data_IF_589293934962
#
_entry.id   IF_589293934962
#
_cell.length_a   1.000
_cell.length_b   1.000
_cell.length_c   1.000
_cell.angle_alpha   90.00
_cell.angle_beta   90.00
_cell.angle_gamma   90.00
#
_symmetry.space_group_name_H-M   'P 1'
#
loop_
_entity.id
_entity.type
_entity.pdbx_description
1 polymer ?
#
# COMPACT_ATOMS: atom_id res chain seq x y z
N UNK A 1 23.65 16.57 -19.73
CA UNK A 1 24.12 16.19 -21.08
C UNK A 1 24.42 17.60 -21.80
N UNK A 2 23.17 18.30 -22.11
CA UNK A 2 22.55 19.62 -22.87
C UNK A 2 23.50 21.14 -21.75
N UNK A 3 23.86 20.36 -20.43
CA UNK A 3 24.87 21.55 -19.94
C UNK A 3 23.46 22.94 -19.37
N UNK A 4 22.80 22.84 -19.52
CA UNK A 4 21.35 23.89 -19.01
C UNK A 4 21.37 23.77 -17.42
N UNK A 5 21.43 22.58 -17.23
CA UNK A 5 21.37 22.84 -15.39
C UNK A 5 22.77 22.46 -14.68
N UNK A 6 23.12 22.91 -13.68
CA UNK A 6 24.36 22.54 -13.16
C UNK A 6 24.63 20.77 -12.47
N UNK A 7 25.36 20.22 -12.70
CA UNK A 7 25.60 18.49 -12.75
C UNK A 7 25.60 18.69 -11.28
N UNK A 8 26.17 19.71 -10.20
CA UNK A 8 26.54 19.24 -8.74
C UNK A 8 24.80 19.55 -7.85
N UNK A 9 24.31 20.33 -8.55
CA UNK A 9 22.30 20.08 -8.35
C UNK A 9 21.63 19.41 -7.83
N UNK A 10 22.13 18.38 -8.73
CA UNK A 10 21.48 17.19 -8.80
C UNK A 10 21.50 16.22 -8.41
N UNK A 11 22.84 16.16 -6.99
CA UNK A 11 23.30 15.34 -6.19
C UNK A 11 22.19 15.36 -5.15
N UNK A 12 21.95 16.22 -4.88
CA UNK A 12 21.34 16.72 -3.43
C UNK A 12 19.75 15.83 -3.71
N UNK A 13 19.36 15.78 -5.07
CA UNK A 13 17.58 15.39 -4.84
C UNK A 13 17.93 14.03 -5.63
N UNK A 14 16.29 13.57 -5.70
CA UNK A 14 15.88 12.34 -6.69
C UNK A 14 14.59 12.69 -7.38
N UNK A 15 14.80 12.43 -8.20
CA UNK A 15 13.40 12.82 -8.77
C UNK A 15 12.39 11.58 -9.52
N UNK A 16 11.03 11.86 -9.38
CA UNK A 16 10.31 10.92 -10.19
C UNK A 16 9.35 11.34 -10.32
N UNK A 17 8.19 11.03 -12.07
CA UNK A 17 7.57 11.88 -12.66
C UNK A 17 7.40 11.64 -13.98
N UNK A 18 6.09 11.75 -14.54
CA UNK A 18 5.47 11.37 -16.43
C UNK A 18 6.00 12.47 -16.84
N UNK A 19 6.75 12.86 -17.59
CA UNK A 19 6.93 14.15 -18.11
C UNK A 19 5.55 14.07 -19.42
N UNK A 20 4.94 14.77 -19.83
CA UNK A 20 4.15 15.15 -21.06
C UNK A 20 5.16 15.50 -21.88
N UNK A 21 4.50 15.71 -23.24
CA UNK A 21 5.00 16.45 -24.50
C UNK A 21 4.78 17.94 -24.43
N UNK A 22 3.89 18.54 -23.39
CA UNK A 22 3.65 20.19 -22.87
C UNK A 22 4.48 20.81 -22.05
N UNK A 23 5.47 19.63 -21.46
CA UNK A 23 6.34 19.63 -20.50
C UNK A 23 5.56 19.91 -18.93
N UNK A 24 4.17 19.21 -18.80
CA UNK A 24 3.69 19.08 -17.68
C UNK A 24 3.97 17.75 -16.94
N UNK A 25 3.98 17.81 -15.67
CA UNK A 25 4.47 16.53 -14.75
C UNK A 25 3.15 15.39 -14.08
N UNK A 26 3.03 14.74 -14.62
CA UNK A 26 1.59 14.26 -14.46
C UNK A 26 2.41 12.96 -13.22
N UNK A 27 1.13 12.39 -12.31
CA UNK A 27 1.38 12.24 -11.15
C UNK A 27 1.64 10.45 -11.47
N UNK A 28 2.45 9.73 -10.50
CA UNK A 28 3.09 8.43 -11.07
C UNK A 28 2.66 7.77 -9.58
N UNK A 29 2.75 6.09 -9.71
CA UNK A 29 2.39 5.19 -8.91
C UNK A 29 3.68 5.15 -8.38
N UNK A 30 2.96 4.64 -7.16
CA UNK A 30 3.89 4.35 -5.97
C UNK A 30 5.21 5.45 -5.65
N UNK A 31 4.84 6.78 -5.51
CA UNK A 31 5.23 7.65 -4.75
C UNK A 31 5.89 7.64 -3.76
N UNK A 32 4.74 7.16 -2.03
CA UNK A 32 5.14 6.74 -1.19
C UNK A 32 6.82 6.12 -1.10
N UNK A 33 6.18 4.67 -1.90
CA UNK A 33 7.77 3.75 -1.63
C UNK A 33 8.88 4.39 -2.33
N UNK A 34 8.69 5.39 -3.75
CA UNK A 34 10.48 6.25 -4.06
C UNK A 34 10.77 6.93 -3.01
N UNK A 35 9.81 7.56 -2.45
CA UNK A 35 10.57 8.53 -1.61
C UNK A 35 10.65 8.05 -0.19
N UNK A 36 10.12 7.19 0.61
CA UNK A 36 10.68 6.12 1.23
C UNK A 36 12.03 5.76 1.37
N UNK A 37 12.21 5.03 0.22
CA UNK A 37 13.76 4.63 -0.54
C UNK A 37 14.45 5.59 -0.50
N UNK A 38 14.08 7.21 -1.13
CA UNK A 38 14.69 8.11 -1.10
C UNK A 38 15.25 8.60 0.38
N UNK A 39 14.55 8.25 1.02
CA UNK A 39 14.69 9.50 2.49
C UNK A 39 16.11 8.35 3.21
N UNK A 40 16.17 6.97 3.02
CA UNK A 40 17.51 6.18 3.29
C UNK A 40 19.22 6.51 2.79
N UNK A 41 18.88 7.82 1.91
CA UNK A 41 19.89 8.12 0.90
C UNK A 41 20.21 9.55 1.54
N UNK A 42 19.76 10.82 2.68
CA UNK A 42 18.90 11.80 2.59
C UNK A 42 19.08 12.81 1.68
N UNK A 43 18.51 12.19 0.86
CA UNK A 43 17.76 13.40 -0.93
C UNK A 43 17.10 13.82 -0.26
N UNK A 44 16.44 14.88 -0.93
CA UNK A 44 14.95 15.60 -0.97
C UNK A 44 14.64 15.39 -2.65
N UNK A 45 13.73 15.48 -2.23
CA UNK A 45 12.74 14.60 -3.56
C UNK A 45 12.02 14.96 -3.93
N UNK A 46 11.78 15.49 -5.36
CA UNK A 46 10.96 15.81 -6.38
C UNK A 46 10.32 15.35 -6.97
N UNK A 47 9.02 15.55 -6.75
CA UNK A 47 7.66 15.04 -7.50
C UNK A 47 6.63 15.73 -8.02
N UNK A 48 5.72 15.38 -8.99
CA UNK A 48 4.74 16.14 -9.51
C UNK A 48 3.67 16.41 -8.22
N UNK A 49 3.01 17.74 -8.33
CA UNK A 49 2.15 17.90 -6.94
C UNK A 49 0.63 17.00 -7.03
N UNK A 50 0.31 16.51 -8.04
CA UNK A 50 -0.76 15.08 -7.70
C UNK A 50 -0.42 14.09 -7.01
N UNK A 51 1.10 14.28 -6.78
CA UNK A 51 1.41 13.03 -6.19
C UNK A 51 1.62 13.17 -4.58
N UNK A 52 2.33 14.43 -4.19
CA UNK A 52 2.50 15.15 -2.81
C UNK A 52 1.35 14.50 -1.90
N UNK A 53 0.50 14.40 -1.82
CA UNK A 53 -0.68 13.87 -0.88
C UNK A 53 -0.06 12.52 0.12
N UNK A 54 0.07 11.36 -0.99
CA UNK A 54 0.34 10.29 -0.39
C UNK A 54 1.88 10.34 -0.24
N UNK A 55 2.78 10.65 -0.63
CA UNK A 55 4.08 11.11 -0.23
C UNK A 55 4.20 11.96 0.74
N UNK A 56 3.67 12.99 1.04
CA UNK A 56 3.71 13.70 2.52
C UNK A 56 3.66 13.24 3.50
N UNK A 57 3.05 11.26 3.79
CA UNK A 57 2.99 10.46 4.76
C UNK A 57 5.02 10.31 5.56
N UNK A 58 5.45 10.91 4.35
CA UNK A 58 7.40 10.01 4.55
C UNK A 58 7.31 11.06 5.06
N UNK A 59 7.40 11.45 6.52
CA UNK A 59 7.32 12.90 7.49
C UNK A 59 9.11 13.53 7.30
N UNK A 60 10.16 12.19 7.05
CA UNK A 60 11.26 12.40 7.80
C UNK A 60 12.38 13.02 6.31
N UNK A 61 11.56 12.69 4.84
CA UNK A 61 11.76 13.25 3.78
C UNK A 61 11.89 14.84 3.37
N UNK A 62 12.62 15.63 2.93
CA UNK A 62 12.07 16.78 2.21
C UNK A 62 11.66 16.46 1.07
N UNK A 63 10.39 16.63 1.08
CA UNK A 63 9.45 16.87 -0.73
C UNK A 63 9.10 17.90 -1.32
N UNK A 64 9.75 18.05 -2.32
CA UNK A 64 9.51 19.24 -3.19
C UNK A 64 8.66 18.81 -4.16
N UNK A 65 7.46 19.69 -4.79
CA UNK A 65 7.03 19.23 -5.92
C UNK A 65 6.81 20.54 -6.97
N UNK A 66 6.56 20.03 -7.99
CA UNK A 66 6.39 20.71 -9.12
C UNK A 66 5.31 20.42 -10.12
N UNK A 67 4.75 20.93 -11.11
CA UNK A 67 3.89 20.85 -11.80
C UNK A 67 4.32 21.03 -13.35
N UNK A 68 5.50 21.65 -13.55
CA UNK A 68 6.03 21.68 -14.98
C UNK A 68 7.94 20.98 -14.64
N UNK A 69 8.39 20.55 -15.67
CA UNK A 69 9.86 20.71 -15.85
C UNK A 69 10.75 21.79 -16.02
N UNK A 70 9.90 23.35 -16.32
CA UNK A 70 10.23 24.08 -15.80
C UNK A 70 10.56 25.00 -14.61
N UNK A 71 9.57 24.24 -14.04
CA UNK A 71 9.75 24.90 -12.09
C UNK A 71 10.52 23.86 -11.58
N UNK A 72 11.41 22.80 -12.19
CA UNK A 72 12.27 22.06 -11.77
C UNK A 72 13.45 22.52 -12.21
N UNK A 73 13.42 23.09 -13.38
CA UNK A 73 14.97 23.63 -14.09
C UNK A 73 15.28 25.12 -13.25
N UNK A 74 14.16 25.77 -13.36
CA UNK A 74 13.98 27.05 -12.32
C UNK A 74 14.90 27.03 -11.17
N UNK A 75 14.10 25.96 -10.07
CA UNK A 75 14.62 25.56 -9.12
C UNK A 75 16.34 25.21 -8.93
N UNK A 76 16.81 24.39 -9.76
CA UNK A 76 18.02 23.95 -9.76
C UNK A 76 18.94 24.78 -10.05
N UNK A 77 18.61 26.06 -11.12
CA UNK A 77 19.44 26.99 -11.29
C UNK A 77 19.17 28.09 -10.36
N UNK A 78 18.71 27.99 -9.20
CA UNK A 78 18.51 29.35 -8.30
C UNK A 78 17.82 30.40 -8.42
N UNK A 79 17.08 30.45 -9.42
CA UNK A 79 15.98 31.26 -10.24
C UNK A 79 14.76 31.29 -9.60
N UNK A 80 14.30 30.47 -8.76
CA UNK A 80 12.85 29.98 -8.13
C UNK A 80 12.99 28.85 -7.56
N UNK A 81 12.15 28.12 -5.99
CA UNK A 81 11.95 27.51 -5.37
C UNK A 81 10.71 26.99 -5.30
N UNK A 82 11.35 25.54 -5.33
CA UNK A 82 10.28 24.60 -5.09
C UNK A 82 9.25 24.74 -4.30
N UNK A 83 8.07 24.26 -4.31
CA UNK A 83 7.06 24.25 -2.31
C UNK A 83 8.00 23.14 -1.73
N UNK A 84 7.73 23.54 -0.73
CA UNK A 84 7.73 22.33 0.04
C UNK A 84 6.02 21.61 0.37
N UNK A 85 6.41 20.26 -0.10
CA UNK A 85 5.14 19.67 0.16
C UNK A 85 4.56 19.87 1.96
N UNK A 86 3.56 20.51 2.39
CA UNK A 86 3.01 19.96 3.39
C UNK A 86 2.76 18.92 4.20
N UNK A 87 2.97 19.02 5.30
CA UNK A 87 2.84 17.48 6.31
C UNK A 87 1.36 17.21 6.30
N UNK A 88 1.09 15.73 6.00
CA UNK A 88 -0.45 15.48 5.70
C UNK A 88 -1.18 15.94 7.31
N UNK A 89 -2.20 16.74 7.28
CA UNK A 89 -2.81 17.38 8.38
C UNK A 89 -2.98 16.00 8.71
N UNK A 90 -3.59 15.49 10.00
CA UNK A 90 -3.82 14.31 10.70
C UNK A 90 -5.41 14.73 10.91
N UNK A 91 -5.91 14.31 9.49
CA UNK A 91 -7.77 14.40 9.57
C UNK A 91 -8.21 13.29 10.38
N UNK A 92 -8.81 13.17 11.16
CA UNK A 92 -9.66 11.72 11.35
C UNK A 92 -10.48 11.95 10.22
N UNK A 93 -10.33 10.93 9.31
CA UNK A 93 -11.16 10.67 8.15
C UNK A 93 -12.34 9.90 8.59
N UNK A 94 -13.45 10.34 7.70
CA UNK A 94 -14.92 10.07 8.20
C UNK A 94 -14.71 8.97 7.31
N UNK A 95 -13.94 7.99 6.96
CA UNK A 95 -14.30 6.69 6.21
C UNK A 95 -14.68 5.43 6.76
N UNK A 96 -15.48 4.63 6.20
CA UNK A 96 -16.36 3.94 6.73
C UNK A 96 -16.01 3.37 7.75
N UNK A 97 -16.68 2.86 8.64
CA UNK A 97 -16.34 1.96 9.82
C UNK A 97 -16.27 0.70 9.71
N UNK A 98 -15.06 0.09 10.56
CA UNK A 98 -15.06 -1.09 9.87
C UNK A 98 -16.15 -1.99 10.95
N UNK A 99 -16.57 -2.88 10.13
CA UNK A 99 -17.27 -3.73 10.66
C UNK A 99 -17.46 -4.19 12.58
N UNK A 100 -17.65 -3.98 13.11
CA UNK A 100 -17.97 -4.22 15.02
C UNK A 100 -18.60 -5.82 15.19
N UNK A 101 -17.50 -6.44 15.61
CA UNK A 101 -18.21 -7.91 16.01
C UNK A 101 -19.03 -8.18 17.46
N UNK A 102 -19.03 -7.02 18.08
CA UNK A 102 -20.40 -6.64 18.70
C UNK A 102 -21.73 -6.60 18.04
N UNK A 103 -21.57 -6.06 16.83
CA UNK A 103 -23.00 -6.41 15.94
C UNK A 103 -23.15 -7.74 15.46
N UNK A 104 -22.71 -8.68 16.02
CA UNK A 104 -22.64 -10.49 15.54
C UNK A 104 -23.34 -10.55 16.75
N UNK A 105 -24.63 -11.30 16.61
CA UNK A 105 -25.07 -12.18 17.87
C UNK A 105 -25.00 -13.46 17.76
N UNK A 106 -25.03 -13.70 19.03
CA UNK A 106 -24.74 -15.31 18.96
C UNK A 106 -23.48 -15.57 18.56
N UNK A 107 -22.59 -16.65 18.25
CA UNK A 107 -21.33 -16.93 17.58
C UNK A 107 -19.87 -17.45 18.58
N UNK A 108 -20.53 -17.29 19.71
CA UNK A 108 -19.86 -16.99 21.14
C UNK A 108 -18.04 -17.51 20.97
N UNK A 109 -18.15 -19.27 20.57
CA UNK A 109 -17.11 -19.58 19.92
C UNK A 109 -16.40 -19.35 19.05
N UNK A 110 -16.81 -18.72 17.78
CA UNK A 110 -16.60 -18.24 16.63
C UNK A 110 -15.55 -16.45 16.84
N UNK A 111 -16.77 -16.24 17.56
CA UNK A 111 -16.09 -14.64 18.42
C UNK A 111 -15.12 -14.66 19.03
N UNK A 112 -14.61 -15.73 20.02
CA UNK A 112 -13.49 -16.15 20.96
C UNK A 112 -12.23 -16.56 20.21
N UNK A 113 -12.57 -17.19 19.13
CA UNK A 113 -11.44 -17.17 18.01
C UNK A 113 -10.88 -16.58 17.48
N UNK A 114 -11.44 -15.56 16.68
CA UNK A 114 -11.62 -14.31 16.43
C UNK A 114 -10.10 -13.78 17.29
N UNK A 115 -10.84 -13.00 18.50
CA UNK A 115 -10.81 -12.26 19.51
C UNK A 115 -8.87 -13.01 19.84
N UNK A 116 -8.52 -14.24 20.18
CA UNK A 116 -7.26 -14.92 19.93
C UNK A 116 -6.70 -15.26 18.56
N UNK A 117 -7.23 -15.33 17.75
CA UNK A 117 -6.19 -14.94 15.90
C UNK A 117 -6.30 -13.98 16.07
N UNK A 118 -6.46 -12.57 16.55
CA UNK A 118 -6.54 -11.17 16.26
C UNK A 118 -5.30 -10.60 17.62
N UNK A 119 -5.24 -11.42 18.61
CA UNK A 119 -3.96 -10.73 19.45
C UNK A 119 -2.29 -11.70 19.38
N UNK A 120 -2.88 -13.17 18.98
CA UNK A 120 -1.86 -13.61 18.27
C UNK A 120 -1.48 -13.66 16.76
N UNK A 121 -1.64 -12.97 16.21
CA UNK A 121 -1.24 -12.87 14.92
C UNK A 121 -1.75 -14.48 13.82
N UNK A 122 -3.01 -15.16 14.52
CA UNK A 122 -3.04 -16.57 14.01
C UNK A 122 -3.77 -16.30 12.44
N UNK A 123 -3.46 -17.18 11.88
CA UNK A 123 -4.48 -17.56 10.21
C UNK A 123 -5.27 -18.59 11.53
N UNK A 124 -6.79 -18.51 11.03
CA UNK A 124 -7.86 -19.19 11.75
C UNK A 124 -9.07 -19.71 10.39
N UNK A 125 -9.15 -20.76 10.33
CA UNK A 125 -10.22 -21.56 9.25
C UNK A 125 -11.72 -21.45 9.90
N UNK A 126 -12.60 -20.97 9.51
CA UNK A 126 -13.71 -21.35 9.36
C UNK A 126 -14.49 -22.59 8.69
N UNK A 127 -14.91 -23.33 9.39
CA UNK A 127 -15.61 -24.37 8.49
C UNK A 127 -17.37 -24.81 9.43
N UNK A 128 -18.10 -24.57 8.34
CA UNK A 128 -19.62 -24.82 8.59
C UNK A 128 -20.10 -24.23 7.18
N UNK A 129 -21.68 -24.79 7.31
CA UNK A 129 -22.87 -25.02 6.23
C UNK A 129 -22.34 -23.30 5.50
N UNK A 130 -23.57 -23.56 4.34
CA UNK A 130 -23.77 -22.14 3.48
C UNK A 130 -24.69 -21.25 4.81
N UNK A 131 -24.16 -20.09 4.80
CA UNK A 131 -25.45 -19.04 5.68
C UNK A 131 -24.96 -19.25 7.12
N UNK A 132 -24.00 -20.16 7.89
CA UNK A 132 -23.37 -19.76 9.22
C UNK A 132 -22.96 -18.29 9.27
N UNK A 133 -22.88 -17.27 8.63
CA UNK A 133 -21.61 -16.12 8.89
C UNK A 133 -20.34 -16.23 8.39
N UNK A 134 -19.32 -17.27 8.08
CA UNK A 134 -18.33 -17.03 8.07
C UNK A 134 -17.79 -15.71 7.67
N UNK A 135 -18.57 -15.44 6.11
CA UNK A 135 -17.79 -14.05 5.44
C UNK A 135 -17.99 -13.21 6.26
N UNK A 136 -19.03 -12.63 7.27
CA UNK A 136 -19.53 -11.97 7.91
C UNK A 136 -18.50 -11.71 9.11
N UNK A 137 -18.15 -12.83 10.08
CA UNK A 137 -17.01 -13.13 10.86
C UNK A 137 -15.66 -12.37 10.85
N UNK A 138 -15.11 -13.17 9.25
CA UNK A 138 -14.13 -13.24 8.55
C UNK A 138 -13.82 -11.41 8.43
N UNK A 139 -14.82 -10.53 7.69
CA UNK A 139 -14.77 -9.21 7.95
C UNK A 139 -14.61 -8.15 8.81
N UNK A 140 -14.50 -8.75 9.72
CA UNK A 140 -14.84 -8.03 11.53
C UNK A 140 -13.16 -7.77 12.09
N UNK A 141 -12.29 -9.06 11.46
CA UNK A 141 -11.07 -9.40 11.60
C UNK A 141 -10.08 -8.23 11.91
N UNK A 142 -10.31 -7.44 10.64
CA UNK A 142 -8.89 -6.02 10.69
C UNK A 142 -9.70 -5.05 12.20
N UNK A 143 -11.05 -5.48 12.48
CA UNK A 143 -11.12 -4.04 13.73
C UNK A 143 -10.92 -4.81 14.87
N UNK A 144 -10.63 -5.65 15.00
CA UNK A 144 -10.32 -6.47 16.27
C UNK A 144 -8.65 -6.80 16.31
N UNK A 145 -7.84 -6.27 14.99
CA UNK A 145 -6.34 -6.32 15.26
C UNK A 145 -5.71 -5.01 16.19
N UNK A 146 -4.19 -5.06 17.24
CA UNK A 146 -4.29 -3.97 17.30
C UNK A 146 -3.56 -3.00 16.31
N UNK A 147 -3.81 -1.57 16.79
CA UNK A 147 -3.27 -0.28 15.97
C UNK A 147 -2.01 -1.07 15.20
N UNK A 148 -2.10 -0.56 13.90
CA UNK A 148 -0.71 -0.56 13.31
C UNK A 148 0.34 0.88 13.44
N UNK A 149 1.74 0.08 13.96
CA UNK A 149 2.87 0.98 14.56
C UNK A 149 2.78 2.00 12.99
N UNK A 150 3.41 3.44 13.21
CA UNK A 150 3.82 4.20 12.01
C UNK A 150 4.69 3.49 10.72
N UNK A 151 5.46 2.38 11.30
CA UNK A 151 6.08 1.95 10.11
C UNK A 151 5.31 0.51 9.71
N UNK A 152 4.47 0.37 10.68
CA UNK A 152 3.61 -1.12 9.56
C UNK A 152 2.63 -0.56 8.44
N UNK A 153 2.46 1.39 8.84
CA UNK A 153 1.49 1.51 8.28
C UNK A 153 2.19 2.41 7.20
N UNK A 154 3.20 2.76 7.14
CA UNK A 154 3.63 3.11 6.11
C UNK A 154 3.93 2.10 4.71
N UNK A 155 4.58 0.93 5.55
CA UNK A 155 5.31 -0.61 4.82
C UNK A 155 3.92 -0.74 4.24
N UNK A 156 2.69 -0.88 4.72
CA UNK A 156 1.47 -1.51 4.13
C UNK A 156 0.74 -0.28 2.83
N UNK A 157 1.11 1.00 3.06
CA UNK A 157 0.61 1.96 2.21
C UNK A 157 2.03 2.04 1.07
N UNK A 158 2.78 2.08 1.27
CA UNK A 158 3.79 1.64 -0.15
C UNK A 158 3.72 0.57 -0.90
N UNK A 159 2.85 -0.78 -0.46
CA UNK A 159 2.76 -1.81 -0.87
C UNK A 159 1.35 -1.20 -2.08
N UNK A 160 0.24 -0.49 -1.11
CA UNK A 160 -0.64 -0.43 -1.70
C UNK A 160 -0.67 1.02 -2.77
N UNK A 161 0.66 1.63 -2.43
CA UNK A 161 0.71 3.08 -3.59
C UNK A 161 1.59 2.17 -4.75
N UNK A 162 2.86 1.42 -4.65
CA UNK A 162 2.96 0.62 -5.92
C UNK A 162 1.81 0.04 -6.89
N UNK A 163 0.74 -0.47 -6.61
CA UNK A 163 0.45 -0.88 -6.73
C UNK A 163 -0.93 0.13 -7.73
N UNK A 164 -1.34 1.43 -7.41
CA UNK A 164 -2.15 2.71 -7.74
C UNK A 164 -3.04 2.18 -6.73
N UNK A 165 -3.60 1.65 -5.49
CA UNK A 165 -4.89 1.29 -4.67
C UNK A 165 -4.70 1.92 -3.75
N UNK A 166 -3.57 2.51 -3.11
CA UNK A 166 -3.38 3.40 -1.95
C UNK A 166 -5.23 4.89 -1.82
N UNK A 167 -5.26 4.88 -0.61
CA UNK A 167 -6.07 6.08 -0.56
C UNK A 167 -5.83 6.39 0.84
N UNK A 168 -5.37 7.57 0.63
CA UNK A 168 -4.37 8.90 1.71
C UNK A 168 -5.71 8.37 3.62
N UNK A 169 -7.28 7.99 3.02
CA UNK A 169 -8.09 8.30 4.07
C UNK A 169 -8.10 7.21 4.64
N UNK A 170 -7.79 5.90 4.04
CA UNK A 170 -7.23 4.68 4.97
C UNK A 170 -6.06 4.60 5.70
N UNK A 171 -4.92 4.94 5.58
CA UNK A 171 -3.85 5.23 5.76
C UNK A 171 -4.00 4.86 7.71
N UNK A 172 -2.87 4.01 8.10
CA UNK A 172 -2.60 3.15 9.50
C UNK A 172 -4.09 2.21 9.10
N UNK A 173 -5.27 1.65 8.53
CA UNK A 173 -5.64 0.78 8.85
C UNK A 173 -5.41 -0.50 7.90
N UNK A 174 -5.80 -1.65 8.55
CA UNK A 174 -5.50 -3.25 8.50
C UNK A 174 -6.05 -3.53 6.96
N UNK A 175 -5.29 -3.45 6.22
CA UNK A 175 -6.32 -3.95 4.47
C UNK A 175 -7.05 -5.33 4.44
N UNK A 176 -8.15 -5.46 4.28
CA UNK A 176 -8.98 -6.50 3.87
C UNK A 176 -8.90 -6.72 2.44
N UNK A 177 -8.55 -7.79 2.10
CA UNK A 177 -8.39 -8.43 0.99
C UNK A 177 -8.96 -9.55 0.36
N UNK A 178 -9.94 -9.92 -0.25
CA UNK A 178 -11.17 -11.39 -0.45
C UNK A 178 -11.05 -11.54 -1.77
N UNK A 179 -10.20 -12.28 -2.48
CA UNK A 179 -10.58 -12.32 -3.83
C UNK A 179 -11.60 -13.70 -3.98
N UNK A 180 -11.80 -13.77 -5.27
CA UNK A 180 -12.61 -14.46 -5.47
C UNK A 180 -11.94 -16.07 -5.79
N UNK A 181 -12.59 -17.49 -5.69
CA UNK A 181 -11.99 -18.54 -5.76
C UNK A 181 -11.57 -18.86 -7.47
N UNK A 182 -11.72 -17.93 -8.27
CA UNK A 182 -11.80 -17.83 -9.72
C UNK A 182 -10.44 -17.12 -9.95
N UNK A 183 -9.86 -16.52 -9.25
CA UNK A 183 -8.59 -15.80 -9.26
C UNK A 183 -7.33 -16.29 -10.13
N UNK A 184 -6.36 -16.16 -10.90
CA UNK A 184 -5.39 -16.93 -10.88
C UNK A 184 -4.18 -16.73 -10.48
N UNK A 185 -2.95 -17.73 -10.32
CA UNK A 185 -1.91 -17.14 -9.82
C UNK A 185 -0.99 -16.44 -9.56
N UNK A 186 -0.86 -15.88 -10.61
CA UNK A 186 -0.87 -14.12 -10.98
C UNK A 186 -1.93 -13.21 -10.16
N UNK A 187 -2.82 -12.87 -10.56
CA UNK A 187 -3.90 -12.34 -9.45
C UNK A 187 -3.49 -11.95 -7.92
N UNK A 188 -2.96 -13.66 -7.60
CA UNK A 188 -3.10 -13.28 -6.17
C UNK A 188 -1.41 -13.33 -5.33
N UNK A 189 -0.68 -14.06 -6.67
CA UNK A 189 0.93 -13.59 -5.74
C UNK A 189 1.66 -12.28 -6.66
N UNK A 190 1.17 -11.88 -7.69
CA UNK A 190 1.70 -11.15 -8.75
C UNK A 190 2.35 -11.40 -9.69
N UNK A 191 2.47 -10.29 -10.51
CA UNK A 191 3.74 -10.93 -11.76
C UNK A 191 3.06 -10.34 -13.07
N UNK A 192 3.33 -10.86 -13.69
CA UNK A 192 3.02 -9.85 -15.26
C UNK A 192 3.85 -9.43 -16.06
N UNK A 193 4.34 -8.82 -17.27
CA UNK A 193 4.77 -7.94 -18.26
C UNK A 193 5.71 -6.57 -17.19
N UNK A 194 5.12 -6.12 -16.54
CA UNK A 194 5.17 -5.36 -15.40
C UNK A 194 4.86 -5.48 -14.14
N UNK A 195 5.44 -6.27 -13.39
CA UNK A 195 5.33 -6.96 -12.03
C UNK A 195 4.45 -5.81 -11.40
N UNK A 196 3.72 -6.87 -10.57
CA UNK A 196 2.80 -5.76 -9.96
C UNK A 196 2.49 -6.58 -8.89
N UNK A 197 2.18 -5.93 -7.30
CA UNK A 197 1.83 -6.76 -6.31
C UNK A 197 0.30 -7.57 -6.30
N UNK A 198 0.63 -8.93 -5.81
CA UNK A 198 -0.63 -9.33 -6.01
C UNK A 198 -1.48 -9.06 -4.75
N UNK A 199 -3.01 -10.08 -4.17
CA UNK A 199 -3.55 -9.93 -3.28
C UNK A 199 -3.16 -10.14 -1.98
N UNK A 200 -2.02 -11.26 -1.97
CA UNK A 200 -1.04 -11.64 -0.98
C UNK A 200 -0.30 -10.25 -0.40
N UNK A 201 0.32 -9.63 -1.30
CA UNK A 201 1.21 -8.49 -1.18
C UNK A 201 0.27 -6.95 -0.65
N UNK A 202 -1.24 -6.95 -1.57
CA UNK A 202 -2.35 -6.16 -0.79
C UNK A 202 -2.47 -6.45 0.32
N UNK A 203 -2.78 -7.88 0.68
CA UNK A 203 -3.08 -7.50 2.22
C UNK A 203 -1.83 -7.87 3.34
N UNK A 204 -1.10 -7.11 2.66
CA UNK A 204 0.32 -6.71 3.99
C UNK A 204 -0.31 -5.77 5.19
N UNK A 205 0.50 -6.27 6.27
CA UNK A 205 -0.39 -6.40 7.55
C UNK A 205 -1.54 -6.12 7.83
N UNK A 206 -2.61 -6.65 7.10
CA UNK A 206 -3.91 -7.18 7.21
C UNK A 206 -4.45 -8.38 7.01
N UNK A 207 -5.67 -8.77 6.41
CA UNK A 207 -5.91 -9.68 6.40
C UNK A 207 -6.81 -10.24 4.81
N UNK A 208 -6.28 -11.18 4.36
CA UNK A 208 -6.20 -12.65 3.44
C UNK A 208 -7.58 -13.12 3.62
N UNK A 209 -8.40 -12.75 3.16
CA UNK A 209 -9.71 -13.89 3.37
C UNK A 209 -9.95 -14.81 2.14
N UNK A 210 -9.94 -16.14 2.14
CA UNK A 210 -10.31 -16.88 1.11
C UNK A 210 -11.23 -17.55 1.52
N UNK A 211 -12.44 -17.29 0.84
CA UNK A 211 -14.02 -17.63 0.67
C UNK A 211 -14.14 -18.99 -0.16
N UNK A 212 -14.35 -20.10 0.57
CA UNK A 212 -14.66 -21.22 -0.52
C UNK A 212 -13.18 -21.53 -1.00
N UNK A 213 -12.74 -21.61 0.59
CA UNK A 213 -10.95 -22.58 0.06
C UNK A 213 -11.16 -23.53 -1.00
N UNK A 214 -11.94 -24.71 -0.90
CA UNK A 214 -11.68 -25.84 -2.03
C UNK A 214 -11.92 -25.63 -3.16
N UNK A 215 -12.91 -24.38 -3.38
CA UNK A 215 -12.78 -24.13 -4.90
C UNK A 215 -12.11 -23.42 -5.54
N UNK A 216 -10.78 -23.02 -4.93
CA UNK A 216 -9.96 -22.16 -5.39
C UNK A 216 -8.27 -23.34 -6.27
N UNK A 217 -7.79 -22.98 -7.06
CA UNK A 217 -7.31 -24.23 -8.18
C UNK A 217 -6.00 -24.12 -6.83
N UNK A 218 -5.53 -25.87 -7.69
CA UNK A 218 -4.38 -26.61 -6.13
C UNK A 218 -2.91 -25.67 -6.49
N UNK A 219 -2.98 -25.11 -7.97
CA UNK A 219 -1.46 -24.57 -7.71
C UNK A 219 -1.79 -22.92 -6.89
N UNK A 220 -2.67 -22.45 -7.17
CA UNK A 220 -3.39 -20.83 -6.27
C UNK A 220 -3.04 -20.95 -4.61
N UNK A 221 -3.25 -22.53 -4.50
CA UNK A 221 -3.70 -22.71 -2.68
C UNK A 221 -1.75 -23.16 -2.39
N UNK A 222 -1.44 -24.07 -3.54
CA UNK A 222 0.61 -24.28 -3.25
C UNK A 222 1.29 -22.60 -3.33
N UNK A 223 1.03 -21.77 -4.18
CA UNK A 223 1.35 -20.37 -4.42
C UNK A 223 1.25 -19.58 -3.07
N UNK A 224 0.65 -20.15 -2.11
CA UNK A 224 0.45 -19.20 -0.95
C UNK A 224 1.16 -19.76 0.32
N UNK A 225 1.77 -21.18 0.04
CA UNK A 225 2.59 -21.73 0.97
C UNK A 225 4.20 -21.04 1.26
N UNK A 226 4.86 -20.61 0.04
CA UNK A 226 6.37 -19.84 0.50
C UNK A 226 5.61 -18.28 1.65
N UNK A 227 4.86 -17.47 1.17
CA UNK A 227 4.74 -15.81 1.60
C UNK A 227 4.01 -16.62 3.04
N UNK A 228 3.47 -17.78 3.39
CA UNK A 228 3.54 -18.04 4.43
C UNK A 228 4.23 -19.08 5.70
N UNK A 229 4.99 -19.81 4.95
CA UNK A 229 6.23 -20.04 5.70
C UNK A 229 6.94 -18.93 5.93
N UNK A 230 7.71 -18.05 4.82
CA UNK A 230 8.82 -17.23 4.70
C UNK A 230 8.59 -15.80 5.26
N UNK A 231 6.98 -15.38 4.93
CA UNK A 231 6.86 -14.34 4.77
C UNK A 231 7.30 -13.05 4.08
N UNK A 232 7.43 -13.45 3.12
CA UNK A 232 8.49 -13.53 1.93
C UNK A 232 7.44 -13.67 0.44
N UNK A 233 7.47 -12.78 -0.67
CA UNK A 233 7.20 -12.93 -1.92
C UNK A 233 8.02 -12.78 -2.67
N UNK A 234 8.90 -13.35 -3.99
CA UNK A 234 9.61 -13.34 -4.67
C UNK A 234 8.89 -12.79 -5.89
N UNK A 235 8.50 -11.86 -6.56
CA UNK A 235 7.72 -11.63 -7.86
C UNK A 235 8.56 -11.11 -9.29
N UNK A 236 8.74 -12.73 -10.03
CA UNK A 236 9.91 -12.19 -11.01
C UNK A 236 8.89 -12.09 -12.21
N UNK A 237 9.71 -11.76 -13.58
CA UNK A 237 9.19 -11.19 -14.91
C UNK A 237 8.88 -13.44 -15.36
N UNK A 238 7.54 -13.37 -15.91
CA UNK A 238 7.48 -14.79 -16.66
C UNK A 238 7.59 -14.21 -17.45
#
# INVERSE_FOLDING_TARGET
ASGQIPSTALDAYEFAGELSLSGELRPIRGALAMVLAAGRTGRAFVLPAGSAREAALAREVRILTANTLLEVCAHLCGQAELSVCPAPGVGRSDAAAVPDLAEVRGQTQAKRALEIAAAGAHSLLFVGPPGAGKSMLAARLPGLLPPMSQDAALESAAVLSLAGKFNPAHFGRHPYRSPHHTASSAALVGGGGVPRPGEISLAHRGVLFLDELPEFDRRVLEALREPMESGRILISRA
#
